data_IF_202536710579
#
_entry.id   IF_202536710579
#
_cell.length_a   1.000
_cell.length_b   1.000
_cell.length_c   1.000
_cell.angle_alpha   90.00
_cell.angle_beta   90.00
_cell.angle_gamma   90.00
#
_symmetry.space_group_name_H-M   'P 1'
#
loop_
_entity.id
_entity.type
_entity.pdbx_description
1 polymer ?
#
# COMPACT_ATOMS: atom_id res chain seq x y z
N UNK A 1 48.97 41.34 -51.16
CA UNK A 1 47.80 41.16 -49.64
C UNK A 1 46.88 40.22 -50.14
N UNK A 2 46.67 38.67 -49.30
CA UNK A 2 45.41 38.02 -49.67
C UNK A 2 45.93 36.56 -48.61
N UNK A 3 45.97 36.73 -46.94
CA UNK A 3 46.01 35.57 -46.40
C UNK A 3 46.03 35.92 -45.21
N UNK A 4 44.54 36.05 -44.09
CA UNK A 4 44.41 35.97 -43.22
C UNK A 4 43.13 36.16 -43.10
N UNK A 5 41.98 34.89 -43.28
CA UNK A 5 40.64 35.32 -43.33
C UNK A 5 40.10 33.84 -43.17
N UNK A 6 40.79 32.73 -42.26
CA UNK A 6 40.55 31.46 -42.61
C UNK A 6 40.24 30.68 -40.87
N UNK A 7 40.97 31.51 -39.97
CA UNK A 7 40.56 30.65 -38.40
C UNK A 7 39.98 30.80 -37.60
N UNK A 8 38.85 31.82 -37.83
CA UNK A 8 37.88 32.41 -36.52
C UNK A 8 36.50 31.74 -36.91
N UNK A 9 36.84 30.85 -37.89
CA UNK A 9 34.83 29.89 -37.81
C UNK A 9 34.95 28.79 -36.99
N UNK A 10 36.10 28.43 -36.18
CA UNK A 10 35.93 26.75 -35.59
C UNK A 10 35.76 27.25 -34.19
N UNK A 11 35.69 27.72 -33.49
CA UNK A 11 35.73 28.26 -32.30
C UNK A 11 34.57 28.41 -31.33
N UNK A 12 33.89 29.05 -32.97
CA UNK A 12 32.07 29.02 -32.39
C UNK A 12 31.07 28.05 -32.33
N UNK A 13 31.70 26.59 -32.76
CA UNK A 13 30.97 25.60 -32.50
C UNK A 13 31.09 24.27 -31.73
N UNK A 14 32.50 24.88 -31.58
CA UNK A 14 33.07 23.25 -30.49
C UNK A 14 32.25 24.05 -28.91
N UNK A 15 32.28 25.02 -28.48
CA UNK A 15 31.90 25.33 -26.96
C UNK A 15 30.74 24.75 -27.03
N UNK A 16 28.91 25.16 -28.09
CA UNK A 16 28.15 24.77 -27.81
C UNK A 16 28.05 23.13 -27.91
N UNK A 17 28.69 22.50 -28.49
CA UNK A 17 28.78 20.81 -29.06
C UNK A 17 29.68 20.57 -27.67
N UNK A 18 30.09 21.08 -27.11
CA UNK A 18 30.78 20.62 -25.64
C UNK A 18 29.27 20.72 -23.77
N UNK A 19 29.46 22.07 -24.21
CA UNK A 19 28.45 22.12 -23.27
C UNK A 19 27.36 20.99 -23.71
N UNK A 20 26.31 20.59 -24.67
CA UNK A 20 25.42 19.99 -24.81
C UNK A 20 26.18 18.56 -24.44
N UNK A 21 27.12 18.16 -25.33
CA UNK A 21 27.74 16.65 -24.59
C UNK A 21 28.06 16.51 -22.73
N UNK A 22 27.83 17.65 -22.22
CA UNK A 22 28.12 17.80 -20.63
C UNK A 22 26.55 17.43 -19.90
N UNK A 23 25.74 18.33 -20.51
CA UNK A 23 24.17 18.06 -20.35
C UNK A 23 24.14 16.93 -20.58
N UNK A 24 23.87 16.07 -21.63
CA UNK A 24 23.40 14.80 -21.85
C UNK A 24 24.51 13.72 -20.79
N UNK A 25 26.10 14.24 -20.69
CA UNK A 25 26.50 13.15 -19.48
C UNK A 25 25.53 13.44 -18.38
N UNK A 26 25.32 14.55 -18.03
CA UNK A 26 24.88 14.30 -16.55
C UNK A 26 23.55 13.99 -16.50
N UNK A 27 22.51 14.53 -17.22
CA UNK A 27 21.26 13.41 -17.80
C UNK A 27 21.19 12.16 -17.85
N UNK A 28 22.45 11.57 -18.53
CA UNK A 28 23.00 10.05 -18.32
C UNK A 28 23.17 9.53 -17.32
N UNK A 29 24.09 10.14 -16.75
CA UNK A 29 24.37 9.74 -15.03
C UNK A 29 23.25 10.18 -14.18
N UNK A 30 22.58 11.22 -14.20
CA UNK A 30 21.66 10.90 -13.51
C UNK A 30 20.32 9.85 -13.29
N UNK A 31 20.16 9.33 -14.81
CA UNK A 31 19.10 8.15 -15.29
C UNK A 31 19.97 7.35 -14.81
N UNK A 32 21.31 6.87 -14.91
CA UNK A 32 21.77 5.66 -14.15
C UNK A 32 21.77 5.74 -12.79
N UNK A 33 22.08 6.44 -11.75
CA UNK A 33 21.88 6.96 -10.99
C UNK A 33 20.26 6.61 -10.42
N UNK A 34 19.53 7.32 -10.71
CA UNK A 34 18.04 7.21 -10.48
C UNK A 34 16.92 5.53 -11.02
N UNK A 35 17.90 4.77 -12.05
CA UNK A 35 17.54 3.56 -12.27
C UNK A 35 18.72 2.44 -11.75
N UNK A 36 19.39 2.05 -10.78
CA UNK A 36 20.27 1.88 -10.11
C UNK A 36 19.81 2.07 -8.71
N UNK A 37 18.83 3.25 -8.23
CA UNK A 37 18.15 3.33 -6.76
C UNK A 37 17.27 2.70 -7.24
N UNK A 38 16.06 2.70 -8.19
CA UNK A 38 14.68 2.47 -8.49
C UNK A 38 15.02 1.22 -9.69
N UNK A 39 15.55 0.24 -9.34
CA UNK A 39 15.62 -0.67 -10.90
C UNK A 39 14.38 -1.53 -10.90
N UNK A 40 14.10 -0.92 -12.20
CA UNK A 40 12.37 -1.58 -12.34
C UNK A 40 12.92 -2.99 -12.61
N UNK A 41 12.47 -3.79 -11.96
CA UNK A 41 12.85 -4.99 -12.28
C UNK A 41 11.76 -5.50 -13.30
N UNK A 42 11.91 -5.61 -14.61
CA UNK A 42 10.89 -6.60 -15.42
C UNK A 42 10.58 -7.32 -14.57
N UNK A 43 9.12 -8.33 -14.64
CA UNK A 43 8.91 -9.53 -14.53
C UNK A 43 9.50 -10.33 -15.41
N UNK A 44 10.40 -11.63 -14.55
CA UNK A 44 10.91 -12.84 -14.85
C UNK A 44 9.73 -13.18 -15.60
N UNK A 45 9.95 -13.57 -16.91
CA UNK A 45 9.26 -14.51 -17.74
C UNK A 45 8.62 -15.72 -17.60
N UNK A 46 9.99 -16.27 -16.36
CA UNK A 46 9.35 -17.25 -15.76
C UNK A 46 9.79 -17.21 -14.70
N UNK A 47 8.14 -17.01 -14.17
CA UNK A 47 7.75 -17.20 -12.52
C UNK A 47 8.42 -18.22 -11.27
N UNK A 48 9.44 -17.64 -10.71
CA UNK A 48 9.95 -18.65 -9.62
C UNK A 48 8.85 -18.48 -8.33
N UNK A 49 8.17 -19.39 -7.65
CA UNK A 49 8.02 -19.66 -5.99
C UNK A 49 9.07 -18.54 -5.09
N UNK A 50 8.71 -17.67 -4.31
CA UNK A 50 9.80 -17.32 -3.48
C UNK A 50 10.06 -18.33 -2.65
N UNK A 51 10.87 -18.82 -1.75
CA UNK A 51 11.06 -20.04 -0.97
C UNK A 51 10.46 -19.10 0.68
N UNK A 52 9.55 -19.85 1.15
CA UNK A 52 9.04 -19.24 2.32
C UNK A 52 10.57 -19.28 3.37
N UNK A 53 10.34 -18.29 3.62
CA UNK A 53 11.42 -17.98 4.84
C UNK A 53 11.48 -18.98 5.71
N UNK A 54 12.88 -19.54 6.68
CA UNK A 54 12.70 -20.66 7.82
C UNK A 54 12.64 -19.75 8.96
N UNK A 55 11.07 -19.76 9.34
CA UNK A 55 10.37 -18.84 10.18
C UNK A 55 11.12 -19.54 11.62
N UNK A 56 12.49 -18.82 12.43
CA UNK A 56 12.33 -19.19 14.26
C UNK A 56 11.43 -18.76 14.67
N UNK A 57 11.05 -19.87 15.33
CA UNK A 57 9.83 -19.36 16.70
C UNK A 57 9.98 -19.34 17.37
N UNK A 58 10.02 -18.11 18.33
CA UNK A 58 8.95 -16.93 18.28
C UNK A 58 9.58 -16.11 17.06
N UNK A 59 8.90 -15.62 16.07
CA UNK A 59 9.25 -14.68 14.76
C UNK A 59 9.27 -13.68 15.95
N UNK A 60 9.98 -12.92 15.88
CA UNK A 60 10.22 -11.01 16.71
C UNK A 60 9.88 -10.13 15.70
N UNK A 61 8.77 -9.18 15.96
CA UNK A 61 8.60 -8.48 15.35
C UNK A 61 8.38 -6.98 16.25
N UNK A 62 9.78 -6.02 15.75
CA UNK A 62 9.10 -4.51 16.05
C UNK A 62 8.47 -3.70 15.75
N UNK A 63 7.43 -3.18 16.74
CA UNK A 63 5.92 -2.70 16.47
C UNK A 63 6.10 -1.22 16.79
N UNK A 64 5.79 0.03 16.41
CA UNK A 64 5.68 1.36 16.61
C UNK A 64 4.43 1.68 16.64
N UNK A 65 3.77 2.19 17.31
CA UNK A 65 2.49 3.38 16.61
C UNK A 65 3.16 4.87 16.37
N UNK A 66 2.48 5.10 15.46
CA UNK A 66 2.66 6.37 14.93
C UNK A 66 1.38 7.07 14.89
N UNK A 67 1.39 8.09 15.16
CA UNK A 67 0.54 9.21 15.56
C UNK A 67 0.68 10.49 15.08
N UNK A 68 -0.37 10.13 14.10
CA UNK A 68 -1.10 11.71 13.69
C UNK A 68 -1.97 12.33 14.57
N UNK A 69 -1.67 13.57 15.62
CA UNK A 69 -2.55 14.21 16.76
C UNK A 69 -3.90 14.86 16.14
N UNK A 70 -4.05 14.92 14.70
CA UNK A 70 -5.55 15.60 14.40
C UNK A 70 -6.80 14.13 14.32
N UNK A 71 -6.29 13.35 14.43
CA UNK A 71 -6.81 12.04 14.07
C UNK A 71 -7.41 11.21 15.85
N UNK A 72 -8.80 10.77 16.27
CA UNK A 72 -8.44 9.92 17.38
C UNK A 72 -6.99 8.59 17.38
N UNK A 73 -6.39 8.91 18.93
CA UNK A 73 -5.63 7.87 18.93
C UNK A 73 -5.81 6.63 19.60
N UNK A 74 -5.19 5.34 19.22
CA UNK A 74 -4.88 4.29 20.07
C UNK A 74 -4.52 4.58 21.91
N UNK A 75 -5.38 4.08 23.07
CA UNK A 75 -3.95 4.20 24.58
C UNK A 75 -3.17 3.16 24.21
N UNK A 76 -2.01 2.89 24.56
CA UNK A 76 -1.20 2.27 25.14
C UNK A 76 -2.01 1.23 25.44
N UNK A 77 -3.02 0.95 26.22
CA UNK A 77 -3.49 -0.20 27.11
C UNK A 77 -4.45 -0.92 25.58
N UNK A 78 -4.86 -0.24 25.14
CA UNK A 78 -5.31 -0.89 23.70
C UNK A 78 -4.73 -1.23 22.87
N UNK A 79 -3.54 -0.50 22.54
CA UNK A 79 -2.53 -1.19 21.66
C UNK A 79 -1.32 -2.48 22.31
N UNK A 80 -1.95 -2.93 23.39
CA UNK A 80 -1.24 -3.85 23.99
C UNK A 80 -2.34 -4.74 23.83
N UNK A 81 -3.22 -4.93 24.54
CA UNK A 81 -4.27 -6.20 23.61
C UNK A 81 -4.68 -6.25 22.65
N UNK A 82 -4.25 -5.29 21.68
CA UNK A 82 -4.53 -5.38 20.15
C UNK A 82 -3.13 -6.45 19.76
N UNK A 83 -2.09 -6.28 20.10
CA UNK A 83 -0.68 -6.66 19.49
C UNK A 83 -1.00 -8.40 20.62
N UNK A 84 -1.45 -8.36 21.27
CA UNK A 84 -2.03 -9.72 22.19
C UNK A 84 -2.97 -10.87 21.32
N UNK A 85 -3.89 -9.60 20.82
CA UNK A 85 -5.03 -10.29 19.77
C UNK A 85 -4.64 -10.58 18.67
N UNK A 86 -3.15 -10.39 18.27
CA UNK A 86 -2.88 -10.30 16.96
C UNK A 86 -1.60 -12.00 17.27
N UNK A 87 -0.82 -11.46 18.51
CA UNK A 87 -0.50 -13.25 18.05
C UNK A 87 -1.37 -14.33 18.54
N UNK A 88 -2.16 -14.04 18.94
CA UNK A 88 -3.36 -15.72 19.19
C UNK A 88 -4.11 -15.52 17.54
N UNK A 89 -4.50 -14.68 16.76
CA UNK A 89 -4.63 -15.48 15.75
C UNK A 89 -4.05 -15.16 14.77
N UNK A 90 -2.72 -14.80 14.77
CA UNK A 90 -1.70 -15.05 13.56
C UNK A 90 -1.20 -16.61 14.07
N UNK A 91 -1.21 -17.25 15.25
CA UNK A 91 -0.96 -18.41 15.92
C UNK A 91 -2.41 -19.60 15.26
N UNK A 92 -3.38 -19.27 15.09
CA UNK A 92 -4.45 -19.87 15.05
C UNK A 92 -4.53 -19.79 13.87
N UNK A 93 -4.81 -18.73 12.70
CA UNK A 93 -4.82 -18.74 11.28
C UNK A 93 -3.83 -19.03 10.63
N UNK A 94 -2.53 -18.59 10.73
CA UNK A 94 -1.42 -19.03 10.27
C UNK A 94 -0.49 -20.09 10.74
N UNK A 95 -0.51 -20.33 11.87
CA UNK A 95 0.28 -21.20 12.39
C UNK A 95 1.98 -20.77 12.34
N UNK A 96 1.55 -19.68 12.90
CA UNK A 96 3.04 -18.99 13.19
C UNK A 96 3.29 -18.28 14.71
N UNK A 97 3.64 -18.61 15.00
CA UNK A 97 4.46 -18.03 16.17
C UNK A 97 5.27 -16.92 16.31
N UNK A 98 4.27 -15.37 17.31
CA UNK A 98 4.73 -14.16 16.85
C UNK A 98 5.08 -13.60 18.03
N UNK A 99 6.76 -12.95 18.33
CA UNK A 99 6.76 -12.17 19.41
C UNK A 99 6.95 -10.32 19.30
N UNK A 100 5.97 -9.74 19.96
CA UNK A 100 5.92 -8.51 19.30
C UNK A 100 6.80 -7.15 20.67
N UNK A 101 7.71 -6.83 19.68
CA UNK A 101 8.83 -5.84 20.38
C UNK A 101 8.22 -4.52 20.49
N UNK A 102 7.33 -3.83 21.44
CA UNK A 102 7.08 -2.89 21.24
C UNK A 102 7.63 -1.25 21.73
N UNK A 103 8.12 -0.81 20.47
CA UNK A 103 8.48 0.64 20.60
C UNK A 103 8.14 1.69 20.94
N UNK A 104 8.39 3.18 21.11
CA UNK A 104 8.42 4.07 21.47
C UNK A 104 7.49 4.48 20.62
N UNK A 105 6.27 5.19 21.13
CA UNK A 105 5.39 5.75 19.90
C UNK A 105 6.17 7.05 18.94
N UNK A 106 5.99 7.54 17.59
CA UNK A 106 6.52 8.42 17.21
C UNK A 106 5.24 9.11 16.34
N UNK A 107 5.69 10.58 15.60
CA UNK A 107 5.09 11.22 15.05
C UNK A 107 4.89 10.77 13.46
N UNK A 108 3.45 10.91 12.50
CA UNK A 108 4.19 10.47 11.00
C UNK A 108 5.35 11.14 10.66
N UNK A 109 5.91 12.22 10.58
CA UNK A 109 6.80 13.19 10.42
C UNK A 109 8.03 12.61 10.46
N UNK A 110 7.90 11.78 11.87
CA UNK A 110 9.60 11.16 12.02
C UNK A 110 9.45 9.69 11.92
N UNK A 111 8.06 8.81 11.10
CA UNK A 111 8.58 7.81 10.80
C UNK A 111 9.07 8.30 9.45
N UNK A 112 8.19 9.28 8.71
CA UNK A 112 8.84 9.39 7.52
C UNK A 112 10.42 10.18 7.05
N UNK A 113 11.26 10.66 8.19
CA UNK A 113 12.26 10.71 8.07
C UNK A 113 13.34 9.49 7.97
N UNK A 114 13.03 8.44 8.17
CA UNK A 114 13.67 7.27 7.60
C UNK A 114 13.76 7.04 6.16
N UNK A 115 13.28 7.49 5.30
CA UNK A 115 12.87 7.83 3.66
C UNK A 115 14.04 8.37 3.41
N UNK A 116 14.19 7.98 2.45
CA UNK A 116 15.74 8.89 1.38
C UNK A 116 15.23 9.74 0.96
N UNK A 117 15.88 10.81 0.70
CA UNK A 117 15.09 12.48 0.11
C UNK A 117 14.89 11.76 -1.02
N UNK A 118 15.79 11.17 -1.99
CA UNK A 118 15.28 10.84 -3.60
C UNK A 118 14.14 9.99 -3.12
N UNK A 119 13.78 9.17 -2.69
CA UNK A 119 12.42 8.51 -2.57
C UNK A 119 11.39 9.36 -2.25
N UNK A 120 11.60 10.42 -1.41
CA UNK A 120 10.49 11.18 -0.98
C UNK A 120 9.92 12.00 -2.48
N UNK A 121 10.96 12.84 -3.25
CA UNK A 121 10.92 13.64 -4.59
C UNK A 121 10.30 12.92 -5.37
N UNK A 122 10.81 11.21 -5.47
CA UNK A 122 10.14 10.65 -6.32
C UNK A 122 8.95 10.20 -6.26
N UNK A 123 8.12 9.64 -4.90
CA UNK A 123 6.92 9.39 -4.83
C UNK A 123 6.16 10.54 -4.42
N UNK A 124 6.78 12.08 -3.97
CA UNK A 124 5.89 12.84 -4.20
C UNK A 124 4.83 13.29 -5.77
N UNK A 125 6.28 13.11 -7.18
CA UNK A 125 5.67 13.58 -8.42
C UNK A 125 4.11 12.29 -8.50
N UNK A 126 4.20 11.27 -8.03
CA UNK A 126 3.57 10.07 -8.51
C UNK A 126 1.78 10.21 -7.41
N UNK A 127 1.74 11.21 -6.52
CA UNK A 127 0.44 11.79 -6.28
C UNK A 127 -0.43 12.30 -7.05
N UNK A 128 -1.46 11.66 -7.11
CA UNK A 128 -2.65 11.67 -8.32
C UNK A 128 -3.30 13.03 -7.66
N UNK A 129 -3.73 14.15 -8.74
CA UNK A 129 -4.57 15.17 -8.17
C UNK A 129 -5.80 14.85 -9.08
N UNK A 130 -6.94 15.03 -8.20
CA UNK A 130 -8.31 14.92 -9.04
C UNK A 130 -9.47 16.45 -8.80
N UNK A 131 -8.21 17.49 -8.68
CA UNK A 131 -8.74 18.69 -8.33
C UNK A 131 -9.24 19.55 -9.44
N UNK A 132 -8.79 19.02 -10.84
CA UNK A 132 -8.52 19.64 -12.07
C UNK A 132 -9.51 18.62 -13.09
N UNK A 133 -10.26 19.32 -13.75
CA UNK A 133 -11.42 18.43 -14.49
C UNK A 133 -10.30 16.91 -15.85
N UNK A 134 -9.03 17.76 -16.09
CA UNK A 134 -8.66 17.10 -16.87
C UNK A 134 -7.22 16.13 -16.09
N UNK A 135 -6.72 16.25 -15.32
CA UNK A 135 -6.32 15.80 -14.41
C UNK A 135 -6.79 14.69 -14.18
N UNK A 136 -8.42 15.02 -13.40
CA UNK A 136 -9.56 13.58 -12.82
C UNK A 136 -9.53 13.08 -14.12
N UNK A 137 -9.67 13.01 -14.91
CA UNK A 137 -10.19 12.36 -16.58
C UNK A 137 -9.13 11.48 -16.92
N UNK A 138 -7.57 12.22 -16.94
CA UNK A 138 -6.20 11.21 -17.32
C UNK A 138 -5.96 10.40 -16.05
N UNK A 139 -6.17 10.76 -14.34
CA UNK A 139 -6.43 10.08 -13.68
C UNK A 139 -6.94 8.50 -13.24
N UNK A 140 -8.65 9.10 -14.08
CA UNK A 140 -9.27 8.49 -14.09
C UNK A 140 -8.73 7.00 -15.23
N UNK A 141 -8.35 7.02 -16.47
CA UNK A 141 -7.90 6.11 -17.11
C UNK A 141 -6.57 5.33 -16.68
N UNK A 142 -5.73 6.09 -15.64
CA UNK A 142 -4.70 5.09 -15.22
C UNK A 142 -5.02 4.54 -14.24
N UNK A 143 -5.96 5.12 -13.42
CA UNK A 143 -6.54 3.67 -12.18
C UNK A 143 -7.36 2.84 -12.91
N UNK A 144 -7.88 3.43 -14.08
CA UNK A 144 -8.82 1.76 -15.02
C UNK A 144 -7.84 0.87 -15.92
N UNK A 145 -6.74 1.61 -15.77
CA UNK A 145 -5.50 0.62 -16.73
C UNK A 145 -4.71 -0.27 -15.74
N UNK A 146 -4.67 0.50 -14.67
CA UNK A 146 -4.38 0.17 -13.18
C UNK A 146 -4.46 -1.49 -12.90
N UNK A 147 -5.80 -1.52 -12.81
CA UNK A 147 -7.53 -2.14 -11.78
C UNK A 147 -7.37 -3.41 -12.89
N UNK A 148 -7.40 -2.75 -14.67
CA UNK A 148 -7.23 -4.31 -15.16
C UNK A 148 -5.96 -5.08 -15.58
N UNK A 149 -4.85 -3.92 -15.10
CA UNK A 149 -3.37 -4.85 -14.96
C UNK A 149 -3.22 -6.10 -14.16
N UNK A 150 -3.74 -5.72 -13.00
CA UNK A 150 -4.31 -6.02 -11.42
C UNK A 150 -4.66 -7.38 -11.28
N UNK A 151 -5.96 -7.02 -12.45
CA UNK A 151 -7.34 -8.53 -12.38
C UNK A 151 -6.36 -9.46 -13.36
N UNK A 152 -6.01 -9.06 -14.28
CA UNK A 152 -4.87 -9.79 -15.33
C UNK A 152 -3.77 -10.63 -14.57
N UNK A 153 -3.06 -9.92 -13.85
CA UNK A 153 -2.42 -10.67 -13.19
C UNK A 153 -2.25 -11.23 -11.93
N UNK A 154 -3.78 -11.43 -11.38
CA UNK A 154 -4.34 -11.56 -9.86
C UNK A 154 -3.95 -13.37 -10.60
N UNK A 155 -3.80 -14.08 -9.63
CA UNK A 155 -3.89 -15.51 -8.76
C UNK A 155 -5.42 -15.78 -8.74
N UNK A 156 -5.98 -15.32 -8.06
CA UNK A 156 -7.47 -14.93 -8.21
C UNK A 156 -8.12 -15.19 -9.59
N UNK A 157 -9.47 -15.84 -9.72
CA UNK A 157 -10.36 -15.92 -11.22
C UNK A 157 -10.35 -14.70 -11.56
N UNK A 158 -10.88 -13.88 -12.33
CA UNK A 158 -11.43 -12.51 -12.61
C UNK A 158 -12.49 -12.62 -12.25
N UNK A 159 -13.11 -13.53 -12.03
CA UNK A 159 -14.67 -13.37 -11.72
C UNK A 159 -14.95 -13.40 -10.27
N UNK A 160 -14.09 -14.16 -9.48
CA UNK A 160 -13.50 -14.06 -8.14
C UNK A 160 -13.69 -13.01 -7.42
N UNK A 161 -12.80 -11.86 -8.39
CA UNK A 161 -12.33 -10.60 -7.63
C UNK A 161 -13.79 -9.69 -8.16
N UNK A 162 -14.51 -9.92 -9.81
CA UNK A 162 -15.56 -9.16 -9.89
C UNK A 162 -16.89 -9.50 -8.98
N UNK A 163 -16.91 -10.78 -8.46
CA UNK A 163 -18.02 -11.03 -7.40
C UNK A 163 -17.88 -10.34 -6.35
N UNK A 164 -16.21 -10.48 -5.56
CA UNK A 164 -16.35 -9.62 -4.39
C UNK A 164 -16.07 -8.35 -4.17
N UNK A 165 -15.89 -7.34 -5.39
CA UNK A 165 -16.20 -5.82 -5.59
C UNK A 165 -17.24 -5.48 -6.03
N UNK A 166 -18.12 -6.46 -6.93
CA UNK A 166 -19.20 -5.84 -7.51
C UNK A 166 -20.39 -5.45 -6.66
N UNK A 167 -20.71 -5.61 -5.50
CA UNK A 167 -21.73 -5.50 -4.15
C UNK A 167 -21.66 -3.93 -4.29
N UNK A 168 -20.22 -3.57 -3.92
CA UNK A 168 -19.82 -2.03 -3.58
C UNK A 168 -19.16 -1.05 -4.35
N UNK A 169 -19.60 -1.39 -5.56
CA UNK A 169 -19.72 -0.43 -7.19
C UNK A 169 -20.85 0.79 -6.54
N UNK A 170 -20.78 2.16 -6.84
CA UNK A 170 -21.79 3.12 -7.06
C UNK A 170 -22.27 2.83 -7.82
N UNK A 171 -22.14 2.47 -8.93
CA UNK A 171 -23.24 2.19 -10.31
C UNK A 171 -22.94 0.68 -10.76
N UNK A 172 -23.60 0.00 -10.50
CA UNK A 172 -23.95 -1.58 -11.03
C UNK A 172 -24.31 -1.87 -12.00
N UNK A 173 -24.72 -0.86 -13.50
CA UNK A 173 -25.62 -0.97 -14.16
C UNK A 173 -24.69 -1.27 -15.74
N UNK A 174 -24.82 -2.08 -16.36
CA UNK A 174 -24.25 -2.90 -17.37
C UNK A 174 -22.98 -3.38 -17.30
N UNK A 175 -22.58 -3.92 -16.64
CA UNK A 175 -20.96 -4.46 -16.67
C UNK A 175 -21.28 -5.79 -17.20
N UNK A 176 -21.05 -5.90 -18.04
CA UNK A 176 -21.15 -7.16 -19.40
C UNK A 176 -19.52 -7.69 -19.80
N UNK A 177 -18.58 -7.07 -18.71
CA UNK A 177 -17.58 -7.77 -18.93
C UNK A 177 -16.38 -6.63 -18.24
N UNK A 178 -15.34 -7.39 -18.47
CA UNK A 178 -14.18 -7.03 -17.42
C UNK A 178 -13.68 -5.15 -17.55
N UNK A 179 -13.90 -4.59 -18.54
CA UNK A 179 -13.66 -3.39 -19.23
C UNK A 179 -14.58 -2.30 -18.38
N UNK A 180 -16.05 -2.57 -18.21
CA UNK A 180 -17.10 -2.36 -18.13
C UNK A 180 -16.98 -1.89 -16.14
N UNK A 181 -16.32 -2.75 -15.92
CA UNK A 181 -16.40 -3.23 -14.50
C UNK A 181 -15.16 -2.13 -13.88
N UNK A 182 -13.58 -2.61 -15.07
CA UNK A 182 -12.90 -1.96 -14.91
C UNK A 182 -13.02 0.14 -14.46
N UNK A 183 -13.75 0.08 -15.38
CA UNK A 183 -14.13 1.48 -15.38
C UNK A 183 -15.00 2.09 -14.09
N UNK A 184 -16.64 1.09 -13.83
CA UNK A 184 -17.47 1.28 -12.46
C UNK A 184 -16.23 1.40 -11.38
N UNK A 185 -15.40 0.59 -11.04
CA UNK A 185 -14.71 0.62 -10.00
C UNK A 185 -13.64 1.74 -10.02
N UNK A 186 -13.19 2.32 -11.16
CA UNK A 186 -12.53 3.51 -11.14
C UNK A 186 -13.22 4.60 -11.20
N UNK A 187 -14.79 4.78 -11.27
CA UNK A 187 -15.53 5.59 -11.21
C UNK A 187 -15.96 5.60 -9.72
N UNK A 188 -15.89 4.48 -9.00
CA UNK A 188 -16.27 4.20 -7.68
C UNK A 188 -15.32 4.99 -6.85
N UNK A 189 -14.29 4.56 -7.37
CA UNK A 189 -12.98 4.86 -6.49
C UNK A 189 -12.61 6.44 -6.48
N UNK A 190 -12.45 6.93 -7.34
CA UNK A 190 -12.78 8.80 -8.03
C UNK A 190 -14.09 9.20 -7.19
N UNK A 191 -14.95 8.51 -6.81
CA UNK A 191 -16.19 9.31 -6.20
C UNK A 191 -16.25 9.11 -4.49
N UNK A 192 -15.34 8.06 -4.16
CA UNK A 192 -15.23 8.04 -2.80
C UNK A 192 -13.83 8.70 -2.30
N UNK A 193 -12.94 8.72 -3.44
CA UNK A 193 -12.16 9.64 -2.71
C UNK A 193 -12.13 11.36 -2.87
N UNK A 194 -12.83 12.21 -4.12
CA UNK A 194 -13.38 13.11 -3.84
C UNK A 194 -14.43 13.44 -2.40
N UNK A 195 -15.30 12.29 -2.55
CA UNK A 195 -16.32 12.54 -0.86
C UNK A 195 -15.77 12.64 -0.10
N UNK A 196 -14.28 12.08 0.40
CA UNK A 196 -13.27 11.79 1.46
C UNK A 196 -12.48 13.17 1.33
N UNK A 197 -12.25 13.83 0.47
CA UNK A 197 -11.52 15.16 0.17
C UNK A 197 -12.50 16.66 0.74
N UNK A 198 -13.44 16.17 0.76
CA UNK A 198 -14.79 16.79 0.92
C UNK A 198 -14.99 17.05 2.40
N UNK A 199 -14.83 16.32 3.29
CA UNK A 199 -15.32 15.81 4.96
C UNK A 199 -13.95 16.55 5.70
N UNK A 200 -14.61 17.30 6.67
CA UNK A 200 -13.91 17.76 7.79
C UNK A 200 -13.66 17.10 8.82
N UNK A 201 -12.27 16.99 9.42
CA UNK A 201 -11.77 16.04 11.07
C UNK A 201 -12.34 17.47 11.94
N UNK A 202 -12.71 16.35 12.92
CA UNK A 202 -12.39 17.44 14.11
C UNK A 202 -12.27 18.64 14.41
N UNK A 203 -10.98 19.41 13.67
CA UNK A 203 -9.97 20.28 13.81
C UNK A 203 -10.31 21.56 12.66
N UNK A 204 -11.71 20.97 12.08
CA UNK A 204 -11.92 21.10 10.57
C UNK A 204 -11.33 21.95 9.86
N UNK A 205 -10.33 21.10 9.61
CA UNK A 205 -9.75 21.44 8.39
C UNK A 205 -9.90 19.65 7.50
N UNK A 206 -9.91 19.40 6.29
CA UNK A 206 -10.22 18.68 5.27
C UNK A 206 -9.29 17.42 6.02
N UNK A 207 -10.44 16.13 6.08
CA UNK A 207 -9.33 14.72 6.66
C UNK A 207 -8.66 13.99 5.45
N UNK A 208 -9.16 14.30 4.43
CA UNK A 208 -7.54 14.06 3.15
C UNK A 208 -7.29 15.96 2.98
N UNK A 209 -6.09 16.10 3.36
CA UNK A 209 -5.30 17.57 2.86
C UNK A 209 -4.37 17.26 1.82
N UNK A 210 -3.11 18.35 1.55
CA UNK A 210 -2.50 18.36 0.56
C UNK A 210 -1.40 17.62 0.93
N UNK A 211 -1.73 16.75 2.10
CA UNK A 211 -0.02 15.97 3.03
C UNK A 211 0.21 14.73 2.35
N UNK A 212 1.56 14.60 1.42
CA UNK A 212 1.49 13.66 1.20
C UNK A 212 0.95 12.20 1.75
N UNK A 213 1.24 12.55 3.30
CA UNK A 213 0.57 11.25 4.18
C UNK A 213 -0.70 10.60 4.42
N UNK A 214 -1.47 11.34 3.43
CA UNK A 214 -3.20 10.56 3.14
C UNK A 214 -2.61 9.77 2.08
N UNK A 215 -1.81 9.86 1.16
CA UNK A 215 -1.67 8.72 -0.08
C UNK A 215 -0.95 7.26 0.58
N UNK A 216 -1.19 5.69 -0.32
CA UNK A 216 -0.74 4.85 0.24
C UNK A 216 0.53 4.48 -0.73
N UNK A 217 0.60 5.48 -1.91
CA UNK A 217 2.21 5.06 -2.42
C UNK A 217 3.34 5.98 -1.87
N UNK A 218 2.64 6.90 -1.10
CA UNK A 218 3.95 7.31 0.18
C UNK A 218 4.39 6.43 1.11
N UNK A 219 3.40 5.88 1.73
CA UNK A 219 3.72 4.45 2.71
C UNK A 219 4.33 3.61 1.95
N UNK A 220 4.12 3.08 1.18
CA UNK A 220 4.77 2.22 0.29
C UNK A 220 6.12 2.14 0.28
N UNK A 221 6.55 3.41 -0.21
CA UNK A 221 7.81 3.79 -0.33
C UNK A 221 8.64 3.98 0.77
N UNK A 222 8.10 3.67 1.90
CA UNK A 222 8.92 3.23 3.31
C UNK A 222 9.89 2.10 3.13
N UNK A 223 9.25 1.45 2.45
CA UNK A 223 10.04 0.09 1.68
C UNK A 223 11.37 -0.15 0.67
N UNK A 224 11.62 1.28 0.29
CA UNK A 224 12.65 1.85 0.03
C UNK A 224 13.84 2.78 1.18
N UNK A 225 13.20 2.88 2.34
CA UNK A 225 13.66 2.63 3.52
C UNK A 225 14.50 1.81 4.58
N UNK A 226 15.68 2.31 5.38
CA UNK A 226 16.11 1.47 6.21
C UNK A 226 14.99 1.25 7.37
N UNK A 227 14.10 0.76 7.45
CA UNK A 227 13.09 0.57 8.62
C UNK A 227 13.74 -0.28 9.91
N UNK A 228 13.36 0.40 11.36
CA UNK A 228 13.44 -0.33 12.14
C UNK A 228 12.54 -0.98 12.80
N UNK A 229 11.31 -0.64 11.77
CA UNK A 229 10.28 -1.93 12.43
C UNK A 229 9.78 -2.34 11.76
N UNK A 230 9.02 -3.79 11.99
CA UNK A 230 8.23 -4.58 10.79
C UNK A 230 7.40 -4.26 10.86
N UNK A 231 6.37 -3.85 12.16
CA UNK A 231 5.03 -3.40 11.95
C UNK A 231 4.69 -1.85 12.61
N UNK A 232 3.98 -1.34 11.75
CA UNK A 232 3.74 -0.05 11.86
C UNK A 232 2.09 -0.19 12.15
N UNK A 233 1.43 0.80 13.17
CA UNK A 233 0.16 0.87 13.46
C UNK A 233 0.35 2.32 13.55
N UNK A 234 -1.00 3.16 12.63
CA UNK A 234 -1.70 4.41 12.96
C UNK A 234 -2.54 4.25 13.03
N UNK A 235 -3.03 6.03 13.16
CA UNK A 235 -4.44 6.65 13.16
C UNK A 235 -4.69 7.48 11.51
N UNK A 236 -3.32 7.43 10.52
CA UNK A 236 -3.61 8.43 9.76
C UNK A 236 -4.68 7.65 9.01
N UNK A 237 -5.61 8.48 7.94
CA UNK A 237 -6.18 8.10 7.34
C UNK A 237 -5.23 7.80 5.55
N UNK A 238 -5.20 6.67 5.15
CA UNK A 238 -4.80 6.44 4.05
C UNK A 238 -5.52 6.53 2.73
N UNK A 239 -5.69 7.21 1.70
CA UNK A 239 -6.12 6.84 0.87
C UNK A 239 -5.43 5.54 -0.55
N UNK A 240 -6.04 5.41 -1.51
CA UNK A 240 -5.28 4.89 -2.43
C UNK A 240 -6.59 5.44 -4.15
N UNK A 241 -5.83 5.96 -4.66
CA UNK A 241 -6.12 6.36 -5.84
C UNK A 241 -5.46 6.07 -6.98
N UNK A 242 -4.49 5.74 -6.97
CA UNK A 242 -2.38 5.99 -7.33
C UNK A 242 -2.70 5.27 -7.99
N UNK A 243 -1.76 5.09 -9.69
CA UNK A 243 -1.94 4.51 -10.77
C UNK A 243 -1.69 2.99 -10.43
N UNK A 244 -0.68 2.65 -9.36
CA UNK A 244 -0.27 1.30 -8.51
C UNK A 244 -1.51 1.19 -7.72
N UNK A 245 -2.45 1.75 -7.62
CA UNK A 245 -4.05 1.14 -6.45
C UNK A 245 -4.17 -0.23 -6.96
N UNK A 246 -4.40 -1.21 -5.70
CA UNK A 246 -5.41 -2.61 -5.75
C UNK A 246 -7.20 -2.20 -6.13
N UNK A 247 -7.93 -2.70 -6.73
CA UNK A 247 -9.25 -3.00 -6.44
C UNK A 247 -9.37 -2.38 -5.39
N UNK A 248 -9.19 -0.98 -4.70
CA UNK A 248 -9.88 -0.82 -3.43
C UNK A 248 -11.45 0.15 -3.59
N UNK A 249 -12.28 -0.46 -3.57
CA UNK A 249 -13.57 -0.44 -3.15
C UNK A 249 -13.85 1.13 -2.97
N UNK A 250 -13.28 1.09 -1.22
CA UNK A 250 -13.38 2.35 -0.22
C UNK A 250 -12.56 3.77 -0.77
N UNK A 251 -11.78 3.73 -1.71
CA UNK A 251 -10.42 4.38 -1.55
C UNK A 251 -9.57 4.39 -0.56
N UNK A 252 -10.14 3.59 0.74
CA UNK A 252 -9.08 3.91 2.11
C UNK A 252 -8.47 2.76 2.04
N UNK A 253 -7.24 2.51 2.30
CA UNK A 253 -6.23 1.55 2.94
C UNK A 253 -6.67 1.37 4.46
N UNK A 254 -6.52 -0.20 4.67
CA UNK A 254 -6.58 -0.75 5.86
C UNK A 254 -5.28 -1.11 6.42
N UNK A 255 -4.65 -2.11 5.14
CA UNK A 255 -3.22 -2.28 5.30
C UNK A 255 -2.43 -2.42 4.49
N UNK A 256 -0.68 -2.00 4.20
CA UNK A 256 0.26 -2.19 3.50
C UNK A 256 1.25 -3.45 3.83
N UNK A 257 1.62 -4.17 2.65
CA UNK A 257 2.81 -5.47 3.34
C UNK A 257 3.85 -4.59 2.42
N UNK A 258 4.78 -4.23 2.64
CA UNK A 258 5.85 -3.94 1.49
C UNK A 258 7.79 -4.30 2.06
N UNK A 259 8.03 -3.68 1.37
CA UNK A 259 9.68 -4.19 1.72
C UNK A 259 10.38 -5.41 1.30
N UNK A 260 11.21 -5.84 1.44
CA UNK A 260 12.42 -6.84 1.21
C UNK A 260 11.35 -7.89 2.05
N UNK A 261 10.68 -9.12 1.67
CA UNK A 261 10.23 -9.84 2.83
C UNK A 261 11.46 -11.03 2.76
N UNK A 262 12.32 -10.88 2.33
CA UNK A 262 13.68 -11.81 2.92
C UNK A 262 13.94 -11.96 4.10
N UNK A 263 14.34 -12.75 5.13
CA UNK A 263 15.69 -12.34 5.96
C UNK A 263 17.16 -11.65 5.92
N UNK A 264 17.31 -11.25 6.80
CA UNK A 264 19.30 -10.65 6.13
C UNK A 264 19.99 -11.96 7.24
N UNK A 265 21.39 -11.61 6.67
CA UNK A 265 22.17 -12.60 6.68
C UNK A 265 22.03 -12.35 9.19
N UNK A 266 21.46 -11.77 9.45
CA UNK A 266 21.36 -11.22 10.76
C UNK A 266 19.77 -11.67 11.27
N UNK A 267 18.72 -12.38 10.52
CA UNK A 267 18.10 -13.02 11.12
C UNK A 267 16.59 -11.25 10.67
N UNK A 268 16.68 -10.74 10.58
CA UNK A 268 16.35 -9.60 10.24
C UNK A 268 15.42 -9.58 9.20
N UNK A 269 13.50 -9.29 9.50
CA UNK A 269 13.67 -9.14 8.21
C UNK A 269 13.05 -8.01 7.36
N UNK A 270 13.14 -8.01 6.25
CA UNK A 270 13.52 -6.62 5.28
C UNK A 270 12.24 -5.86 5.54
N UNK A 271 11.17 -6.67 5.18
CA UNK A 271 9.96 -5.84 5.38
C UNK A 271 9.33 -5.62 6.50
N UNK A 272 8.05 -4.49 5.96
CA UNK A 272 7.34 -4.07 7.10
C UNK A 272 5.84 -4.45 6.48
N UNK A 273 4.76 -4.53 7.67
CA UNK A 273 3.57 -3.93 7.64
C UNK A 273 3.23 -2.60 8.03
N UNK A 274 2.26 -2.06 7.80
CA UNK A 274 1.61 -0.73 7.74
C UNK A 274 -0.01 -0.98 8.12
N UNK A 275 -0.65 -0.26 9.26
CA UNK A 275 -1.96 -0.30 9.13
C UNK A 275 -2.46 0.60 10.03
N UNK A 276 -3.66 1.02 8.97
CA UNK A 276 -4.41 1.88 9.22
C UNK A 276 -5.49 1.93 9.82
N UNK A 277 -5.84 2.16 11.46
CA UNK A 277 -6.75 2.01 12.41
C UNK A 277 -7.56 2.77 12.17
N UNK A 278 -7.38 4.09 11.39
CA UNK A 278 -8.59 5.20 11.08
C UNK A 278 -9.93 4.29 11.03
N UNK A 279 -9.90 4.17 10.17
CA UNK A 279 -11.30 3.51 9.82
C UNK A 279 -11.98 2.14 10.75
N UNK A 280 -11.27 1.94 12.01
CA UNK A 280 -12.07 1.15 13.04
C UNK A 280 -12.09 2.62 13.72
N UNK A 281 -11.37 2.73 14.49
CA UNK A 281 -11.64 3.51 15.58
C UNK A 281 -11.87 4.68 15.63
N UNK A 282 -12.90 5.35 14.53
CA UNK A 282 -13.50 6.96 13.92
C UNK A 282 -14.52 6.66 14.21
N UNK A 283 -15.47 7.31 14.72
CA UNK A 283 -16.68 7.27 14.63
C UNK A 283 -17.90 8.34 13.96
N UNK A 284 -17.03 9.19 13.46
CA UNK A 284 -17.44 10.72 12.69
C UNK A 284 -18.58 10.35 11.99
N UNK A 285 -19.89 11.11 11.08
CA UNK A 285 -20.80 10.95 10.20
C UNK A 285 -20.40 9.78 9.31
N UNK A 286 -18.87 10.33 8.74
CA UNK A 286 -18.46 9.39 7.66
C UNK A 286 -18.40 8.14 7.75
N UNK A 287 -17.63 8.08 8.76
CA UNK A 287 -17.66 6.45 8.62
C UNK A 287 -18.78 5.89 9.16
N UNK A 288 -19.68 6.54 10.13
CA UNK A 288 -21.19 5.81 10.06
C UNK A 288 -22.02 5.47 9.07
N UNK A 289 -22.13 6.25 7.72
CA UNK A 289 -22.41 6.25 6.61
C UNK A 289 -21.94 4.80 6.03
N UNK A 290 -20.37 5.21 5.80
CA UNK A 290 -19.61 3.99 5.05
C UNK A 290 -19.59 2.58 6.13
N UNK A 291 -20.07 2.58 7.25
CA UNK A 291 -21.00 1.09 7.96
C UNK A 291 -21.94 0.83 8.35
N UNK A 292 -23.13 1.63 7.37
CA UNK A 292 -24.72 1.98 7.40
C UNK A 292 -24.92 1.74 8.88
N UNK A 293 -23.97 2.91 9.79
CA UNK A 293 -24.27 3.35 10.65
C UNK A 293 -23.91 2.44 11.63
N UNK A 294 -23.30 1.12 11.36
CA UNK A 294 -22.69 0.54 12.34
C UNK A 294 -21.79 1.10 13.44
N UNK A 295 -21.66 1.19 14.44
CA UNK A 295 -20.65 1.66 15.76
C UNK A 295 -19.97 0.39 16.29
N UNK A 296 -18.82 0.50 16.73
CA UNK A 296 -17.59 -0.43 17.34
C UNK A 296 -17.56 -0.08 18.49
N UNK A 297 -17.39 -1.31 19.52
CA UNK A 297 -17.33 -1.34 21.06
C UNK A 297 -16.21 -1.44 21.24
N UNK A 298 -14.92 -0.96 22.06
CA UNK A 298 -13.79 -0.88 22.56
C UNK A 298 -13.31 -2.27 22.28
N UNK A 299 -13.87 -3.64 22.24
CA UNK A 299 -13.35 -5.25 21.91
C UNK A 299 -13.28 -5.24 20.62
N UNK A 300 -14.09 -5.15 19.90
CA UNK A 300 -14.33 -5.25 18.51
C UNK A 300 -13.86 -4.18 17.64
N UNK A 301 -13.07 -2.86 18.23
CA UNK A 301 -11.93 -2.51 17.47
C UNK A 301 -11.23 -3.18 17.58
N UNK A 302 -10.61 -3.41 18.90
CA UNK A 302 -9.07 -4.47 19.26
C UNK A 302 -9.01 -5.46 18.39
N UNK A 303 -10.44 -6.60 18.24
CA UNK A 303 -10.26 -7.61 17.53
C UNK A 303 -9.90 -7.32 15.81
N UNK A 304 -10.64 -6.09 15.27
CA UNK A 304 -11.07 -6.23 14.07
C UNK A 304 -9.03 -5.79 13.68
N UNK A 305 -8.71 -4.74 14.53
CA UNK A 305 -7.41 -4.14 14.32
C UNK A 305 -6.29 -5.02 14.07
N UNK A 306 -6.35 -6.49 15.68
CA UNK A 306 -5.41 -7.54 15.54
C UNK A 306 -5.61 -8.08 13.96
N UNK A 307 -7.27 -8.55 13.70
CA UNK A 307 -7.26 -9.43 12.45
C UNK A 307 -6.45 -8.98 11.21
N UNK A 308 -6.75 -6.85 11.05
CA UNK A 308 -6.35 -6.64 9.69
C UNK A 308 -4.55 -6.80 9.53
N UNK A 309 -4.05 -6.58 10.94
CA UNK A 309 -2.82 -6.84 11.38
C UNK A 309 -2.42 -8.65 11.28
N UNK A 310 -2.97 -9.48 11.49
CA UNK A 310 -2.58 -10.80 11.06
C UNK A 310 -3.03 -11.25 9.59
N UNK A 311 -3.79 -10.33 9.16
CA UNK A 311 -4.09 -10.41 7.46
C UNK A 311 -2.63 -10.04 6.73
N UNK A 312 -2.13 -8.66 7.05
CA UNK A 312 -0.45 -8.25 6.73
C UNK A 312 0.50 -9.03 7.24
N UNK A 313 0.14 -9.84 8.03
CA UNK A 313 1.30 -10.63 8.42
C UNK A 313 1.31 -11.78 7.86
N UNK A 314 0.65 -11.91 7.03
CA UNK A 314 0.23 -13.30 6.40
C UNK A 314 0.79 -13.17 4.71
N UNK A 315 0.68 -11.93 4.34
CA UNK A 315 1.44 -11.68 3.50
C UNK A 315 3.01 -11.59 3.51
N UNK A 316 3.13 -10.77 4.76
CA UNK A 316 4.73 -10.36 5.29
C UNK A 316 5.52 -11.74 5.12
N UNK A 317 4.98 -12.48 6.40
CA UNK A 317 5.53 -14.10 6.56
C UNK A 317 5.65 -15.13 5.88
N UNK A 318 4.17 -15.32 5.16
CA UNK A 318 3.95 -16.56 4.59
C UNK A 318 3.97 -16.40 2.99
N UNK A 319 4.07 -15.23 2.32
CA UNK A 319 3.47 -14.54 1.16
C UNK A 319 2.34 -15.05 0.15
N UNK A 320 1.42 -14.80 1.28
CA UNK A 320 0.24 -15.27 0.97
C UNK A 320 -0.74 -14.22 0.41
N UNK A 321 -1.38 -14.51 -0.41
CA UNK A 321 -2.37 -13.92 -1.35
C UNK A 321 -3.56 -13.63 -1.09
N UNK A 322 -4.72 -12.65 -1.54
CA UNK A 322 -6.04 -12.77 -1.51
C UNK A 322 -6.58 -13.33 -2.11
N UNK A 323 -7.29 -14.78 -0.99
CA UNK A 323 -8.44 -15.43 -2.17
C UNK A 323 -9.77 -14.43 -2.17
N UNK A 324 -9.63 -13.92 -2.87
CA UNK A 324 -11.51 -13.46 -3.00
C UNK A 324 -12.29 -14.46 -3.28
N UNK A 325 -12.51 -16.05 -3.68
CA UNK A 325 -13.20 -16.86 -3.02
C UNK A 325 -13.34 -17.56 -1.99
N UNK A 326 -12.57 -17.58 -0.89
CA UNK A 326 -12.78 -17.51 0.30
C UNK A 326 -13.12 -17.12 1.56
N UNK A 327 -13.93 -16.13 1.29
CA UNK A 327 -14.35 -15.26 2.15
C UNK A 327 -14.71 -15.11 3.64
N UNK A 328 -14.18 -16.87 4.28
CA UNK A 328 -14.54 -16.89 5.36
C UNK A 328 -12.61 -16.77 6.15
N UNK A 329 -11.02 -16.93 5.23
CA UNK A 329 -10.28 -16.72 4.82
C UNK A 329 -9.87 -15.45 5.53
N UNK A 330 -9.07 -15.33 6.66
CA UNK A 330 -8.41 -14.53 7.09
C UNK A 330 -7.46 -13.02 6.20
N UNK A 331 -7.46 -13.91 4.55
CA UNK A 331 -6.51 -13.74 3.60
C UNK A 331 -7.14 -12.68 3.09
N UNK A 332 -8.67 -13.10 3.18
CA UNK A 332 -9.37 -12.20 2.19
C UNK A 332 -9.81 -11.01 2.97
N UNK A 333 -9.57 -9.74 1.83
CA UNK A 333 -10.02 -8.77 2.48
C UNK A 333 -10.96 -7.88 2.75
N UNK A 334 -11.07 -7.13 3.87
CA UNK A 334 -12.42 -6.81 4.55
C UNK A 334 -13.35 -6.07 3.23
N UNK A 335 -14.44 -6.80 3.02
CA UNK A 335 -15.44 -5.82 2.03
C UNK A 335 -16.16 -4.55 2.33
N UNK A 336 -15.51 -3.68 1.69
CA UNK A 336 -16.09 -1.86 2.66
C UNK A 336 -15.45 -1.69 3.48
N UNK A 337 -16.50 -1.57 5.12
CA UNK A 337 -15.85 -1.47 6.25
C UNK A 337 -16.29 -2.12 6.97
N UNK A 338 -17.39 -3.15 6.70
CA UNK A 338 -18.01 -4.49 7.21
C UNK A 338 -16.95 -5.15 8.12
N UNK A 339 -16.19 -4.94 9.02
CA UNK A 339 -15.09 -5.41 9.82
C UNK A 339 -16.09 -6.22 10.55
N UNK A 340 -17.51 -6.10 11.00
CA UNK A 340 -17.67 -7.10 11.94
C UNK A 340 -18.37 -8.13 11.35
N UNK A 341 -18.80 -8.53 9.99
CA UNK A 341 -19.61 -9.53 9.38
C UNK A 341 -18.31 -9.95 8.80
N UNK A 342 -17.16 -9.61 8.20
CA UNK A 342 -15.82 -9.82 7.47
C UNK A 342 -15.01 -10.71 9.05
N UNK A 343 -15.08 -10.04 10.52
CA UNK A 343 -14.45 -11.01 11.50
C UNK A 343 -15.34 -12.02 11.92
N UNK A 344 -16.61 -12.18 12.06
CA UNK A 344 -17.31 -12.95 12.17
C UNK A 344 -17.90 -14.47 11.31
N UNK A 345 -17.37 -14.26 10.29
CA UNK A 345 -17.03 -15.67 9.52
C UNK A 345 -15.75 -15.79 9.09
N UNK A 346 -15.09 -15.25 10.07
CA UNK A 346 -13.49 -15.75 10.07
C UNK A 346 -13.25 -17.39 10.59
N UNK A 347 -13.20 -17.92 9.87
CA UNK A 347 -12.63 -19.90 10.11
C UNK A 347 -10.89 -19.96 9.64
N UNK A 348 -10.65 -20.46 10.93
CA UNK A 348 -9.64 -20.94 10.80
C UNK A 348 -8.80 -22.10 9.71
N UNK A 349 -9.76 -22.47 9.25
CA UNK A 349 -9.39 -23.67 8.71
C UNK A 349 -9.53 -23.60 6.72
N UNK A 350 -10.31 -22.26 6.21
CA UNK A 350 -10.55 -21.80 5.61
C UNK A 350 -9.22 -21.04 4.54
N UNK A 351 -8.66 -20.71 5.09
CA UNK A 351 -7.48 -20.97 4.30
C UNK A 351 -6.47 -21.78 3.90
N UNK A 352 -6.59 -22.83 4.84
CA UNK A 352 -6.16 -24.23 4.08
C UNK A 352 -7.00 -25.23 3.17
N UNK A 353 -7.88 -25.00 3.08
CA UNK A 353 -8.60 -25.66 2.16
C UNK A 353 -8.67 -25.33 0.48
N UNK A 354 -8.18 -23.98 0.23
CA UNK A 354 -7.97 -23.58 -0.81
C UNK A 354 -6.73 -25.10 -1.88
N UNK A 355 -7.09 -24.94 -2.87
CA UNK A 355 -6.71 -26.17 -3.53
C UNK A 355 -5.07 -25.56 -3.73
N UNK A 356 -5.05 -24.34 -4.48
CA UNK A 356 -4.06 -23.51 -4.81
C UNK A 356 -3.33 -23.09 -3.34
N UNK A 357 -2.06 -23.60 -4.06
CA UNK A 357 -1.35 -22.72 -2.94
C UNK A 357 -1.23 -20.91 -2.95
N UNK A 358 -2.21 -20.56 -1.20
CA UNK A 358 -2.06 -19.24 -1.44
C UNK A 358 -0.80 -18.47 -1.84
N UNK A 359 0.78 -19.21 -1.98
CA UNK A 359 1.61 -18.46 -2.24
C UNK A 359 1.06 -17.92 -3.43
N UNK A 360 1.49 -16.69 -4.02
CA UNK A 360 1.74 -16.02 -5.48
C UNK A 360 2.78 -15.25 -5.60
N UNK A 361 2.99 -15.19 -7.16
CA UNK A 361 4.17 -15.02 -7.90
C UNK A 361 3.85 -13.19 -7.35
N UNK A 362 2.98 -12.62 -7.92
CA UNK A 362 2.70 -11.58 -7.67
C UNK A 362 2.64 -11.03 -6.73
N UNK A 363 2.03 -11.38 -5.28
CA UNK A 363 1.59 -10.73 -3.95
C UNK A 363 2.68 -10.45 -3.61
N UNK A 364 4.11 -11.40 -3.68
CA UNK A 364 5.08 -11.16 -3.22
C UNK A 364 6.34 -10.20 -4.14
N UNK A 365 5.89 -9.49 -4.73
CA UNK A 365 6.50 -9.02 -6.08
C UNK A 365 6.50 -7.36 -5.97
N UNK A 366 6.35 -6.92 -4.69
CA UNK A 366 6.67 -5.58 -4.04
C UNK A 366 8.55 -5.95 -3.43
N UNK A 367 8.93 -6.72 -4.00
CA UNK A 367 10.43 -7.01 -4.00
C UNK A 367 11.37 -5.74 -4.41
N UNK A 368 11.19 -4.70 -3.58
CA UNK A 368 12.50 -3.62 -3.18
C UNK A 368 13.41 -4.33 -3.29
N UNK A 369 14.21 -3.49 -4.50
CA UNK A 369 15.17 -3.95 -3.93
C UNK A 369 16.53 -3.35 -3.13
N UNK A 370 16.46 -3.42 -1.73
CA UNK A 370 16.29 -2.64 -0.80
C UNK A 370 18.34 -2.78 -0.60
N UNK A 371 18.70 -3.21 -1.87
CA UNK A 371 20.56 -2.36 -1.89
C UNK A 371 20.55 -1.39 -1.65
N UNK A 372 20.35 -0.21 -1.41
CA UNK A 372 20.80 0.80 -0.45
C UNK A 372 22.32 0.36 -0.10
#
# INVERSE_FOLDING_TARGET
>A
MKKRQKDMVSVGIVIPSIVLSVILAVIYLSWLYLYNIFPYQEKPEHWQPIPLPELQAPVKLRVVYVENSRFKSLTENQLKKILKKTSDLVLEHLNVQVEFVQQAGISVQRLFEYLPYVAKEYQSQKIISIDDEEDAFESFNKIRKSIALQIEHSASSQQSIIDYALPYLVDKNEMNNVNDFTAGLAKTITQRYKFWSEQLAEDGKPVLDASPYNQWIYWDSLGYGALPYEVIITNQLVASIEENGMPVHTCLRGGITGGNMTFNKNSELGGFIFVSAFQIINDNKLMSFLREDETYTDEQRINYIAATITHELGHLLLHYAHPFNAQSCIMNPTPLLHYREWFEQLDVNACALLESPMQQPGAATVTFNTKW
#
